data_IF_050465819290
#
_entry.id   IF_050465819290
#
_cell.length_a   1.000
_cell.length_b   1.000
_cell.length_c   1.000
_cell.angle_alpha   90.00
_cell.angle_beta   90.00
_cell.angle_gamma   90.00
#
_symmetry.space_group_name_H-M   'P 1'
#
loop_
_entity.id
_entity.type
_entity.pdbx_description
1 polymer ?
#
# COMPACT_ATOMS: atom_id res chain seq x y z
N UNK A 1 -3.32 40.77 23.55
CA UNK A 1 -3.60 41.95 22.72
C UNK A 1 -1.91 42.69 22.61
N UNK A 2 -1.34 42.76 23.81
CA UNK A 2 -0.50 43.21 24.06
C UNK A 2 1.05 43.11 23.44
N UNK A 3 1.03 41.73 23.40
CA UNK A 3 2.09 40.61 22.61
C UNK A 3 2.18 40.59 21.10
N UNK A 4 0.73 41.13 20.51
CA UNK A 4 0.70 40.53 18.98
C UNK A 4 0.84 42.27 18.70
N UNK A 5 0.85 43.48 19.46
CA UNK A 5 1.03 44.45 18.98
C UNK A 5 2.58 44.59 18.43
N UNK A 6 3.53 43.82 19.38
CA UNK A 6 5.16 43.70 19.53
C UNK A 6 5.50 43.45 17.96
N UNK A 7 5.06 42.05 17.88
CA UNK A 7 5.18 41.61 16.68
C UNK A 7 4.39 42.47 15.29
N UNK A 8 4.09 43.15 15.08
CA UNK A 8 3.93 44.04 14.08
C UNK A 8 2.40 42.84 12.73
N UNK A 9 2.05 42.24 14.00
CA UNK A 9 1.30 41.64 12.93
C UNK A 9 0.15 42.31 12.40
N UNK A 10 -0.30 42.02 10.62
CA UNK A 10 -1.20 42.64 9.82
C UNK A 10 -2.57 42.33 10.81
N UNK A 11 -3.52 43.75 10.59
CA UNK A 11 -4.56 43.88 10.30
C UNK A 11 -5.17 44.44 9.27
N UNK A 12 -6.22 43.46 8.65
CA UNK A 12 -7.27 43.62 7.80
C UNK A 12 -8.78 44.06 8.09
N UNK A 13 -9.36 44.93 7.50
CA UNK A 13 -10.76 45.24 7.70
C UNK A 13 -11.53 43.89 7.15
N UNK A 14 -12.01 43.33 8.08
CA UNK A 14 -13.04 42.53 7.60
C UNK A 14 -13.80 42.43 8.36
N UNK A 15 -15.36 41.96 7.16
CA UNK A 15 -17.08 41.32 8.17
C UNK A 15 -16.75 39.88 7.59
N UNK A 16 -17.26 39.21 8.90
CA UNK A 16 -17.64 37.44 9.12
C UNK A 16 -18.79 36.95 9.31
N UNK A 17 -19.11 36.18 8.17
CA UNK A 17 -20.53 36.84 7.99
C UNK A 17 -21.14 35.19 8.03
N UNK A 18 -21.89 34.55 8.71
CA UNK A 18 -22.71 33.56 8.68
C UNK A 18 -24.11 33.49 7.82
N UNK A 19 -23.91 32.07 6.92
CA UNK A 19 -25.51 32.69 6.06
C UNK A 19 -26.38 30.77 6.65
N UNK A 20 -27.18 31.04 7.26
CA UNK A 20 -28.21 30.69 7.20
C UNK A 20 -29.33 30.26 6.41
N UNK A 21 -29.74 28.98 6.84
CA UNK A 21 -30.80 28.29 5.90
C UNK A 21 -31.47 26.88 6.57
N UNK A 22 -32.58 27.22 6.54
CA UNK A 22 -33.45 26.50 6.91
C UNK A 22 -34.96 26.21 6.12
N UNK A 23 -35.91 25.00 6.26
CA UNK A 23 -37.19 24.69 5.96
C UNK A 23 -38.22 25.87 6.43
N UNK A 24 -38.01 26.03 7.50
CA UNK A 24 -39.22 27.28 7.88
C UNK A 24 -39.02 28.22 8.72
N UNK A 25 -39.76 29.08 9.13
CA UNK A 25 -39.28 30.17 10.31
C UNK A 25 -38.85 29.91 11.63
N UNK A 26 -39.77 28.57 12.24
CA UNK A 26 -39.30 28.08 12.98
C UNK A 26 -37.97 27.51 13.30
N UNK A 27 -37.33 26.83 12.43
CA UNK A 27 -36.03 26.22 12.69
C UNK A 27 -35.46 26.91 12.24
N UNK A 28 -35.74 27.92 11.34
CA UNK A 28 -34.73 28.95 11.30
C UNK A 28 -34.08 30.01 12.34
N UNK A 29 -34.89 30.01 13.20
CA UNK A 29 -34.64 30.86 14.38
C UNK A 29 -34.48 29.71 15.23
N UNK A 30 -34.61 28.80 15.76
CA UNK A 30 -33.42 27.62 16.50
C UNK A 30 -32.28 27.62 16.42
N UNK A 31 -32.00 27.35 14.97
CA UNK A 31 -30.11 27.43 13.77
C UNK A 31 -29.68 28.59 14.26
N UNK A 32 -30.60 30.10 14.24
CA UNK A 32 -30.22 31.27 14.90
C UNK A 32 -29.47 31.08 16.21
N UNK A 33 -30.16 30.67 17.20
CA UNK A 33 -30.27 31.15 18.71
C UNK A 33 -28.73 29.91 18.84
N UNK A 34 -28.88 28.77 18.39
CA UNK A 34 -27.73 27.93 18.59
C UNK A 34 -26.29 28.27 17.66
N UNK A 35 -26.30 28.89 16.46
CA UNK A 35 -25.09 29.43 16.05
C UNK A 35 -24.47 30.68 16.84
N UNK A 36 -25.54 31.33 17.32
CA UNK A 36 -25.37 32.69 18.53
C UNK A 36 -24.77 32.24 19.99
N UNK A 37 -25.04 31.06 20.53
CA UNK A 37 -24.72 30.59 21.08
C UNK A 37 -23.27 29.65 20.90
N UNK A 38 -22.96 29.29 20.36
CA UNK A 38 -21.88 28.56 19.75
C UNK A 38 -20.77 29.89 18.86
N UNK A 39 -21.22 31.32 18.59
CA UNK A 39 -20.15 32.06 18.59
C UNK A 39 -19.65 32.98 20.05
N UNK A 40 -20.99 33.17 20.66
CA UNK A 40 -20.29 33.70 22.06
C UNK A 40 -19.43 32.62 23.06
N UNK A 41 -19.58 31.77 22.77
CA UNK A 41 -18.80 30.24 23.13
C UNK A 41 -17.34 30.48 22.87
N UNK A 42 -17.16 31.02 21.57
CA UNK A 42 -15.63 31.18 20.76
C UNK A 42 -15.78 32.39 20.98
N UNK A 43 -15.58 33.48 21.85
CA UNK A 43 -15.47 35.07 22.15
C UNK A 43 -15.68 35.48 20.48
N UNK A 44 -16.86 35.42 20.03
CA UNK A 44 -17.21 35.82 18.97
C UNK A 44 -18.40 36.72 19.01
N UNK A 45 -18.83 37.70 19.14
CA UNK A 45 -20.27 38.39 19.67
C UNK A 45 -20.81 38.79 17.68
N UNK A 46 -21.95 37.97 17.80
CA UNK A 46 -22.80 38.22 16.69
C UNK A 46 -23.34 39.58 16.64
N UNK A 47 -23.63 40.49 15.54
CA UNK A 47 -24.46 41.83 15.37
C UNK A 47 -26.03 40.86 15.41
N UNK A 48 -26.61 41.81 16.45
CA UNK A 48 -28.01 41.17 16.51
C UNK A 48 -28.66 41.71 15.27
N UNK A 49 -29.87 41.02 15.07
CA UNK A 49 -30.97 41.12 13.23
C UNK A 49 -31.20 42.77 13.57
N UNK A 50 -31.57 43.15 15.35
CA UNK A 50 -32.41 43.67 15.27
C UNK A 50 -31.12 45.27 15.05
N UNK A 51 -30.09 45.29 15.37
CA UNK A 51 -28.75 45.82 14.53
C UNK A 51 -28.79 46.38 14.05
N UNK A 52 -28.97 45.69 12.18
CA UNK A 52 -29.03 45.64 11.30
C UNK A 52 -29.32 47.16 10.94
N UNK A 53 -28.53 47.76 10.26
CA UNK A 53 -29.08 49.10 9.58
C UNK A 53 -30.23 48.76 8.74
N UNK A 54 -30.24 47.98 7.72
CA UNK A 54 -31.63 47.91 6.98
C UNK A 54 -32.22 46.50 7.11
N UNK A 55 -32.88 46.13 6.60
CA UNK A 55 -33.85 44.32 6.10
C UNK A 55 -32.92 43.86 5.60
N UNK A 56 -32.06 42.36 5.39
CA UNK A 56 -31.23 41.72 4.35
C UNK A 56 -29.73 42.72 3.89
N UNK A 57 -29.56 43.71 4.72
CA UNK A 57 -28.08 44.66 4.35
C UNK A 57 -26.98 43.69 4.51
N UNK A 58 -27.29 43.42 5.56
CA UNK A 58 -26.19 42.25 6.13
C UNK A 58 -25.94 41.13 4.64
N UNK A 59 -27.04 40.39 4.52
CA UNK A 59 -27.00 39.89 3.57
C UNK A 59 -26.37 40.06 2.25
N UNK A 60 -27.05 40.94 1.84
CA UNK A 60 -26.71 41.25 0.42
C UNK A 60 -25.10 41.75 0.06
N UNK A 61 -24.65 42.31 1.08
CA UNK A 61 -23.19 42.65 1.00
C UNK A 61 -22.71 40.92 1.03
N UNK A 62 -22.88 40.42 1.92
CA UNK A 62 -22.27 38.79 1.94
C UNK A 62 -22.12 38.28 0.60
N UNK A 63 -22.92 38.41 -0.15
CA UNK A 63 -22.86 37.87 -1.24
C UNK A 63 -21.52 37.86 -2.32
N UNK A 64 -21.12 36.87 -2.90
CA UNK A 64 -20.07 37.22 -4.00
C UNK A 64 -20.09 38.42 -4.44
N UNK A 65 -18.84 39.35 -5.03
CA UNK A 65 -18.64 40.68 -5.37
C UNK A 65 -20.19 41.34 -5.01
N UNK A 66 -20.73 41.83 -4.13
CA UNK A 66 -21.52 42.37 -3.57
C UNK A 66 -21.73 43.56 -2.68
N UNK A 67 -20.25 43.55 -2.06
CA UNK A 67 -19.61 44.50 -1.04
C UNK A 67 -19.12 45.21 -1.94
N UNK A 68 -19.13 46.71 -1.73
CA UNK A 68 -18.12 47.67 -2.36
C UNK A 68 -17.78 48.40 -1.01
N UNK A 69 -15.78 48.33 -1.43
CA UNK A 69 -15.52 49.08 -0.20
C UNK A 69 -15.17 50.55 -0.17
N UNK A 70 -15.56 50.79 -1.35
CA UNK A 70 -15.44 52.33 -1.92
C UNK A 70 -16.80 53.26 -1.12
N UNK A 71 -18.20 52.52 -0.98
CA UNK A 71 -19.12 52.82 -0.51
C UNK A 71 -19.24 52.86 0.94
N UNK A 72 -18.27 52.24 1.77
CA UNK A 72 -18.10 51.96 3.29
C UNK A 72 -17.58 52.89 3.57
N UNK A 73 -17.28 54.70 3.41
CA UNK A 73 -16.54 55.17 3.46
C UNK A 73 -16.19 55.54 5.44
N UNK A 74 -17.30 55.20 6.16
CA UNK A 74 -17.07 55.24 7.58
C UNK A 74 -16.93 53.90 8.49
N UNK A 75 -16.65 52.90 7.43
CA UNK A 75 -16.01 51.62 7.97
C UNK A 75 -17.06 50.82 8.55
N UNK A 76 -18.63 51.23 8.17
CA UNK A 76 -19.76 50.25 9.22
C UNK A 76 -20.00 49.34 9.28
N UNK A 77 -19.27 48.45 7.93
CA UNK A 77 -19.72 47.29 7.65
C UNK A 77 -18.58 46.17 7.90
N UNK A 78 -17.49 46.64 8.34
CA UNK A 78 -15.79 45.96 8.68
C UNK A 78 -15.31 46.60 9.38
N UNK A 79 -14.62 45.64 10.09
CA UNK A 79 -13.84 45.78 11.54
C UNK A 79 -11.96 45.46 11.25
N UNK A 80 -11.59 45.88 12.28
CA UNK A 80 -10.23 45.57 12.16
C UNK A 80 -9.93 44.41 12.85
N UNK A 81 -9.67 43.06 11.96
CA UNK A 81 -9.24 41.89 12.53
C UNK A 81 -7.35 42.09 12.12
N UNK A 82 -7.29 41.29 13.49
CA UNK A 82 -5.98 40.22 13.07
C UNK A 82 -5.22 39.22 12.04
N UNK A 83 -4.78 39.66 10.99
CA UNK A 83 -4.87 38.32 9.81
C UNK A 83 -4.78 37.14 10.57
N UNK A 84 -4.28 36.78 11.70
CA UNK A 84 -3.84 35.26 12.34
C UNK A 84 -5.45 34.83 12.42
N UNK A 85 -6.35 35.88 13.05
CA UNK A 85 -7.96 35.29 14.02
C UNK A 85 -8.62 34.92 11.85
N UNK A 86 -8.32 36.37 10.85
CA UNK A 86 -9.27 35.42 9.81
C UNK A 86 -8.47 33.77 9.64
N UNK A 87 -7.22 34.09 9.35
CA UNK A 87 -6.45 32.68 8.69
C UNK A 87 -6.84 31.47 9.89
N UNK A 88 -7.24 31.43 11.23
CA UNK A 88 -7.60 30.49 12.08
C UNK A 88 -9.37 30.19 11.35
N UNK A 89 -9.91 30.74 10.99
CA UNK A 89 -11.24 31.23 10.64
C UNK A 89 -11.20 30.44 9.32
N UNK A 90 -10.81 30.61 8.30
CA UNK A 90 -10.49 30.10 7.27
C UNK A 90 -10.83 28.83 7.32
N UNK A 91 -11.94 27.90 5.72
CA UNK A 91 -11.66 26.89 6.29
C UNK A 91 -10.61 26.08 5.12
N UNK A 92 -9.46 26.44 5.40
CA UNK A 92 -7.97 26.79 4.60
C UNK A 92 -7.34 25.32 5.17
N UNK A 93 -6.99 24.98 6.96
CA UNK A 93 -6.98 23.70 6.93
C UNK A 93 -7.76 22.73 7.17
N UNK A 94 -7.26 22.03 6.07
CA UNK A 94 -8.32 20.61 5.08
C UNK A 94 -9.09 20.03 6.35
N UNK A 95 -10.06 20.55 6.61
CA UNK A 95 -11.01 19.12 7.36
C UNK A 95 -11.90 17.92 6.66
N UNK A 96 -10.97 17.43 5.79
CA UNK A 96 -11.24 16.06 5.05
C UNK A 96 -12.46 15.11 5.92
N UNK A 97 -13.55 14.38 5.52
CA UNK A 97 -14.04 13.51 5.65
C UNK A 97 -13.72 11.75 4.75
N UNK A 98 -12.54 12.22 3.88
CA UNK A 98 -12.63 10.98 2.62
C UNK A 98 -13.69 11.50 1.43
N UNK A 99 -13.51 9.64 1.14
CA UNK A 99 -14.59 9.99 0.09
C UNK A 99 -16.11 9.27 0.33
N UNK A 100 -16.22 9.33 1.37
CA UNK A 100 -17.55 8.89 2.37
C UNK A 100 -18.01 7.93 1.81
N UNK A 101 -17.42 6.72 1.74
CA UNK A 101 -17.24 5.38 1.03
C UNK A 101 -16.75 4.29 2.36
N UNK A 102 -18.01 3.50 3.44
CA UNK A 102 -17.28 3.25 4.55
C UNK A 102 -16.63 2.03 4.81
N UNK A 103 -15.25 1.57 4.24
CA UNK A 103 -14.49 0.81 3.93
C UNK A 103 -13.74 0.45 5.05
N UNK A 104 -12.73 1.88 5.04
CA UNK A 104 -12.19 2.07 6.30
C UNK A 104 -12.53 3.49 7.17
N UNK A 105 -12.38 3.28 7.93
CA UNK A 105 -12.69 4.71 9.05
C UNK A 105 -12.11 4.97 9.84
N UNK A 106 -11.37 6.17 10.17
CA UNK A 106 -11.19 7.14 10.84
C UNK A 106 -11.57 8.22 10.86
N UNK A 107 -10.23 9.08 12.45
CA UNK A 107 -11.16 10.20 12.47
C UNK A 107 -10.16 11.24 12.17
N UNK A 108 -10.79 12.30 11.69
CA UNK A 108 -9.91 13.29 11.54
C UNK A 108 -9.53 14.56 12.77
N UNK A 109 -8.52 15.54 12.01
CA UNK A 109 -8.18 16.44 13.44
C UNK A 109 -9.21 16.69 13.99
N UNK A 110 -10.30 17.48 13.15
CA UNK A 110 -11.57 17.59 14.03
C UNK A 110 -12.44 17.27 14.82
N UNK A 111 -11.89 15.34 15.18
CA UNK A 111 -13.06 14.75 15.50
C UNK A 111 -14.29 14.23 14.22
N UNK A 112 -14.67 14.52 13.23
CA UNK A 112 -15.32 13.84 12.23
C UNK A 112 -14.89 12.50 11.80
N UNK A 113 -15.63 11.65 11.73
CA UNK A 113 -15.30 10.28 10.87
C UNK A 113 -14.60 10.95 9.63
N UNK A 114 -13.57 10.16 9.39
CA UNK A 114 -13.13 10.24 7.93
C UNK A 114 -13.42 8.97 7.24
N UNK A 115 -13.69 8.60 6.08
CA UNK A 115 -13.98 7.60 5.39
C UNK A 115 -13.35 6.98 3.87
N UNK A 116 -12.36 5.96 3.69
CA UNK A 116 -12.38 5.31 2.50
C UNK A 116 -12.21 4.35 2.49
N UNK A 117 -12.95 3.69 0.93
CA UNK A 117 -13.00 2.22 0.67
C UNK A 117 -11.63 1.68 -0.21
N UNK A 118 -10.78 1.21 0.44
CA UNK A 118 -9.91 1.10 -1.00
C UNK A 118 -10.45 -0.40 -1.86
N UNK A 119 -11.10 -0.93 -1.92
CA UNK A 119 -11.81 -2.05 -2.61
C UNK A 119 -12.92 -1.62 -3.60
N UNK A 120 -13.37 -0.34 -3.15
CA UNK A 120 -14.67 0.07 -3.80
C UNK A 120 -13.85 0.97 -5.17
N UNK A 121 -14.72 0.43 -5.88
CA UNK A 121 -14.25 1.27 -7.64
C UNK A 121 -14.53 2.98 -7.64
N UNK A 122 -15.26 3.24 -6.64
CA UNK A 122 -15.35 5.28 -6.97
C UNK A 122 -14.36 5.67 -6.18
N UNK A 123 -13.32 4.86 -5.31
CA UNK A 123 -12.47 5.22 -4.37
C UNK A 123 -11.05 5.21 -5.17
N UNK A 124 -10.84 4.02 -6.51
CA UNK A 124 -9.54 3.95 -6.90
C UNK A 124 -9.35 3.95 -8.46
N UNK A 125 -8.77 3.95 -9.25
CA UNK A 125 -8.68 4.15 -10.35
C UNK A 125 -7.80 2.59 -10.52
N UNK A 126 -7.58 1.95 -9.88
CA UNK A 126 -6.69 0.17 -10.65
C UNK A 126 -6.58 -0.05 -8.96
N UNK A 127 -5.07 -0.44 -8.57
CA UNK A 127 -4.87 -0.94 -7.67
C UNK A 127 -4.50 -0.18 -6.07
N UNK A 128 -5.72 -0.57 -5.20
CA UNK A 128 -5.09 0.27 -3.86
C UNK A 128 -4.24 -0.46 -3.24
N UNK A 129 -3.35 0.42 -3.09
CA UNK A 129 -2.05 0.39 -2.35
C UNK A 129 -1.34 0.83 -1.33
N UNK A 130 -1.48 0.53 -0.16
CA UNK A 130 -1.18 0.83 1.31
C UNK A 130 -0.09 1.16 2.22
N UNK A 131 0.48 2.32 2.38
CA UNK A 131 1.68 2.34 2.97
C UNK A 131 1.62 2.73 4.48
N UNK A 132 2.11 2.15 5.59
CA UNK A 132 2.25 2.60 6.90
C UNK A 132 3.56 2.39 7.36
N UNK A 133 4.09 3.60 7.90
CA UNK A 133 5.41 3.66 8.19
C UNK A 133 5.24 4.17 9.84
N UNK A 134 6.20 3.68 10.40
CA UNK A 134 6.65 4.50 12.47
C UNK A 134 7.28 2.95 12.60
N UNK A 135 8.24 3.84 13.68
CA UNK A 135 9.02 2.70 14.66
C UNK A 135 8.76 1.88 15.18
N UNK A 136 9.46 0.96 15.44
CA UNK A 136 8.25 0.02 16.57
C UNK A 136 7.66 0.68 17.84
N UNK A 137 6.55 0.00 18.07
CA UNK A 137 5.99 0.79 18.94
C UNK A 137 4.86 1.63 18.10
N UNK A 138 5.32 2.28 17.46
CA UNK A 138 4.18 3.02 16.84
C UNK A 138 2.75 3.01 16.46
N UNK A 139 2.42 1.42 16.92
CA UNK A 139 1.28 0.84 16.54
C UNK A 139 0.87 0.36 15.47
N UNK A 140 1.40 0.35 13.98
CA UNK A 140 1.55 -0.41 13.00
C UNK A 140 0.62 -1.17 12.94
N UNK A 141 1.00 -2.80 13.93
CA UNK A 141 0.43 -3.56 13.68
C UNK A 141 -1.05 -3.54 14.59
N UNK A 142 -1.36 -3.02 14.61
CA UNK A 142 -2.69 -2.48 16.01
C UNK A 142 -3.64 -1.82 14.79
N UNK A 143 -2.93 -0.67 14.28
CA UNK A 143 -3.91 -0.11 13.28
C UNK A 143 -4.14 -1.47 11.91
N UNK A 144 -3.25 -1.72 11.37
CA UNK A 144 -3.41 -2.73 10.60
C UNK A 144 -4.56 -3.84 11.08
N UNK A 145 -4.70 -4.48 12.58
CA UNK A 145 -5.51 -5.23 12.57
C UNK A 145 -7.28 -4.36 12.69
N UNK A 146 -7.06 -3.40 13.08
CA UNK A 146 -8.27 -2.67 12.94
C UNK A 146 -8.73 -2.36 11.15
N UNK A 147 -7.71 -2.20 10.84
CA UNK A 147 -8.19 -1.86 8.99
C UNK A 147 -8.61 -3.59 8.75
N UNK A 148 -8.00 -4.57 8.58
CA UNK A 148 -7.98 -5.69 8.01
C UNK A 148 -9.79 -6.21 8.58
N UNK A 149 -9.95 -5.71 10.13
CA UNK A 149 -11.20 -6.14 10.30
C UNK A 149 -11.90 -5.59 9.72
N UNK A 150 -12.21 -4.47 9.25
CA UNK A 150 -12.82 -3.57 8.93
C UNK A 150 -13.40 -3.78 7.56
N UNK A 151 -12.03 -4.21 6.79
CA UNK A 151 -12.21 -4.98 5.77
C UNK A 151 -12.85 -5.80 5.59
N UNK A 152 -12.78 -6.92 6.26
CA UNK A 152 -13.17 -7.73 6.40
C UNK A 152 -14.77 -8.25 6.65
N UNK A 153 -14.96 -7.28 7.35
CA UNK A 153 -16.60 -6.94 7.61
C UNK A 153 -17.72 -6.37 6.96
N UNK A 154 -16.61 -5.77 5.95
CA UNK A 154 -17.67 -5.06 4.58
C UNK A 154 -17.02 -6.14 3.27
N UNK A 155 -16.21 -6.34 2.85
CA UNK A 155 -15.93 -7.09 1.77
C UNK A 155 -15.41 -8.32 1.83
N UNK A 156 -15.35 -9.15 3.02
CA UNK A 156 -14.75 -10.43 3.28
C UNK A 156 -13.77 -11.04 2.14
N UNK A 157 -12.51 -10.33 1.48
CA UNK A 157 -11.54 -10.52 0.45
C UNK A 157 -10.81 -11.46 0.83
N UNK A 158 -10.22 -12.36 0.28
CA UNK A 158 -8.94 -13.52 0.38
C UNK A 158 -7.96 -12.53 1.30
N UNK A 159 -7.58 -12.53 2.12
CA UNK A 159 -6.57 -12.29 2.85
C UNK A 159 -5.58 -13.05 3.37
N UNK A 160 -4.03 -12.25 2.67
CA UNK A 160 -2.99 -12.95 2.91
C UNK A 160 -2.45 -12.24 4.14
N UNK A 161 -1.37 -12.59 5.20
CA UNK A 161 -0.93 -12.14 5.96
C UNK A 161 0.41 -12.27 6.31
N UNK A 162 1.77 -12.09 6.04
CA UNK A 162 2.99 -12.13 6.79
C UNK A 162 3.19 -11.65 7.46
N UNK A 163 3.83 -12.17 8.28
CA UNK A 163 4.77 -11.20 9.96
C UNK A 163 5.28 -12.20 10.66
N UNK A 164 6.19 -11.07 11.60
CA UNK A 164 7.29 -11.78 12.42
C UNK A 164 7.14 -12.54 13.54
N UNK A 165 5.61 -12.00 13.89
CA UNK A 165 5.54 -11.36 15.67
C UNK A 165 4.51 -12.29 15.96
N UNK A 166 3.85 -12.13 15.53
CA UNK A 166 2.78 -13.01 15.93
C UNK A 166 1.17 -11.94 16.06
N UNK A 167 1.73 -10.43 16.19
CA UNK A 167 0.49 -9.54 15.66
C UNK A 167 -0.86 -9.92 15.48
N UNK A 168 -1.08 -10.84 14.90
CA UNK A 168 -2.18 -11.07 13.97
C UNK A 168 -2.68 -12.54 14.38
N UNK A 169 -2.30 -12.82 15.22
CA UNK A 169 -2.54 -14.77 15.59
C UNK A 169 -3.97 -14.58 16.19
N UNK A 170 -4.00 -13.54 16.96
CA UNK A 170 -5.75 -13.10 17.86
C UNK A 170 -6.82 -13.05 16.28
N UNK A 171 -6.22 -11.97 15.69
CA UNK A 171 -7.18 -11.48 14.68
C UNK A 171 -7.61 -12.80 14.30
N UNK A 172 -6.75 -13.52 13.81
CA UNK A 172 -6.66 -14.88 13.08
C UNK A 172 -7.70 -15.98 13.99
N UNK A 173 -7.92 -16.18 14.95
CA UNK A 173 -8.72 -16.92 16.04
C UNK A 173 -9.86 -16.24 15.72
N UNK A 174 -9.84 -14.95 15.89
CA UNK A 174 -11.36 -14.07 15.92
C UNK A 174 -11.76 -14.43 14.72
N UNK A 175 -11.26 -14.48 13.49
CA UNK A 175 -11.61 -14.60 12.09
C UNK A 175 -12.73 -15.96 12.00
N UNK A 176 -11.92 -16.93 12.29
CA UNK A 176 -12.20 -18.35 12.98
C UNK A 176 -13.80 -18.81 13.47
N UNK A 177 -13.91 -17.66 14.72
CA UNK A 177 -14.61 -17.66 15.41
C UNK A 177 -16.21 -16.93 14.80
N UNK A 178 -15.56 -16.18 13.96
CA UNK A 178 -16.31 -15.85 12.84
C UNK A 178 -17.20 -16.71 11.71
N UNK A 179 -16.84 -17.79 11.55
CA UNK A 179 -16.81 -18.79 10.73
C UNK A 179 -15.97 -18.36 9.90
N UNK A 180 -15.20 -17.97 9.62
CA UNK A 180 -14.51 -17.74 8.36
C UNK A 180 -12.98 -19.12 8.36
N UNK A 181 -12.89 -19.59 7.21
CA UNK A 181 -12.13 -20.43 7.24
C UNK A 181 -10.56 -20.00 6.89
N UNK A 182 -9.80 -20.14 8.00
CA UNK A 182 -8.32 -19.77 8.22
C UNK A 182 -7.32 -20.64 8.24
N UNK A 183 -6.15 -20.62 8.02
CA UNK A 183 -4.77 -21.17 7.77
C UNK A 183 -4.03 -20.75 7.95
N UNK A 184 -3.48 -21.17 9.59
CA UNK A 184 -2.46 -20.43 10.14
C UNK A 184 -1.34 -21.32 10.30
N UNK A 185 -0.06 -20.56 9.47
CA UNK A 185 1.26 -21.63 8.96
C UNK A 185 1.97 -20.52 10.08
N UNK A 186 2.82 -21.49 10.88
CA UNK A 186 3.93 -20.74 11.76
C UNK A 186 5.56 -21.16 11.22
N UNK A 187 6.23 -20.88 10.47
CA UNK A 187 7.77 -20.92 10.24
C UNK A 187 8.48 -20.94 10.87
N UNK A 188 9.11 -21.80 12.03
CA UNK A 188 9.87 -21.87 13.07
C UNK A 188 10.80 -23.06 12.38
N UNK A 189 11.90 -23.07 12.66
CA UNK A 189 12.88 -24.38 13.00
C UNK A 189 12.43 -25.53 13.66
N UNK A 190 11.79 -26.63 13.23
CA UNK A 190 11.64 -28.18 13.57
C UNK A 190 10.03 -28.07 13.50
N UNK A 191 9.65 -27.02 12.70
CA UNK A 191 7.50 -26.92 13.17
C UNK A 191 7.33 -28.04 11.41
N UNK A 192 8.16 -28.59 10.82
CA UNK A 192 7.57 -29.61 9.71
C UNK A 192 7.19 -29.08 8.39
N UNK A 193 6.97 -27.66 8.55
CA UNK A 193 6.98 -26.51 7.67
C UNK A 193 7.42 -26.53 6.45
N UNK A 194 7.25 -27.53 5.38
CA UNK A 194 8.15 -27.28 4.24
C UNK A 194 7.49 -26.33 3.28
N UNK A 195 8.16 -25.64 2.59
CA UNK A 195 8.05 -24.26 1.73
C UNK A 195 8.76 -24.81 0.18
N UNK A 196 8.46 -25.13 -0.49
CA UNK A 196 8.84 -26.15 -2.05
C UNK A 196 9.37 -24.54 -2.64
N UNK A 197 10.59 -24.09 -2.49
CA UNK A 197 11.42 -23.27 -3.41
C UNK A 197 11.35 -23.29 -5.23
N UNK A 198 11.15 -24.77 -5.51
CA UNK A 198 10.78 -24.50 -7.12
C UNK A 198 9.64 -25.46 -7.21
N UNK A 199 8.24 -25.02 -6.49
CA UNK A 199 7.21 -25.48 -6.86
C UNK A 199 6.46 -25.45 -8.40
N UNK A 200 6.90 -24.55 -9.03
CA UNK A 200 6.70 -24.39 -10.30
C UNK A 200 7.54 -25.23 -11.39
N UNK A 201 8.45 -25.58 -10.99
CA UNK A 201 9.51 -26.59 -11.38
C UNK A 201 9.07 -27.51 -12.42
N UNK A 202 7.55 -28.43 -12.13
CA UNK A 202 6.84 -29.01 -13.52
C UNK A 202 6.04 -28.01 -14.69
N UNK A 203 5.72 -27.39 -13.87
CA UNK A 203 4.94 -26.04 -14.92
C UNK A 203 6.08 -25.33 -16.14
N UNK A 204 7.50 -25.20 -15.87
CA UNK A 204 7.90 -24.95 -16.55
C UNK A 204 9.00 -26.07 -17.91
N UNK A 205 8.81 -27.24 -17.53
CA UNK A 205 9.13 -28.36 -18.61
C UNK A 205 7.74 -28.19 -19.18
N UNK A 206 6.18 -28.13 -18.68
CA UNK A 206 5.11 -28.46 -19.47
C UNK A 206 5.20 -27.07 -20.75
N UNK A 207 5.18 -26.05 -19.97
CA UNK A 207 5.65 -25.02 -21.52
C UNK A 207 6.59 -25.10 -22.28
N UNK A 208 7.40 -25.82 -21.65
CA UNK A 208 8.47 -25.98 -22.96
C UNK A 208 8.24 -27.15 -23.67
N UNK A 209 7.71 -27.89 -22.93
CA UNK A 209 7.44 -29.28 -23.97
C UNK A 209 6.65 -28.69 -24.85
N UNK A 210 5.65 -27.58 -24.78
CA UNK A 210 4.15 -27.20 -25.37
C UNK A 210 5.04 -26.21 -26.88
N UNK A 211 5.77 -26.03 -26.46
CA UNK A 211 6.61 -25.18 -27.06
C UNK A 211 7.33 -25.59 -28.72
N UNK A 212 7.97 -26.48 -27.83
CA UNK A 212 8.63 -27.57 -29.00
C UNK A 212 7.82 -28.38 -29.65
N UNK A 213 6.26 -28.34 -29.36
CA UNK A 213 5.16 -29.24 -29.91
C UNK A 213 4.40 -28.51 -31.45
N UNK A 214 4.81 -27.16 -30.90
CA UNK A 214 4.35 -25.95 -31.85
C UNK A 214 5.17 -25.36 -32.82
N UNK A 215 6.19 -25.94 -33.29
CA UNK A 215 6.91 -25.77 -34.25
C UNK A 215 6.08 -25.84 -35.78
N UNK A 216 4.78 -25.96 -35.74
CA UNK A 216 4.21 -26.33 -37.44
C UNK A 216 3.55 -24.54 -37.74
N UNK A 217 3.38 -23.84 -36.38
CA UNK A 217 2.36 -22.80 -36.28
C UNK A 217 3.36 -21.55 -36.24
N UNK A 218 5.18 -21.35 -36.22
CA UNK A 218 5.49 -20.30 -36.71
C UNK A 218 5.41 -19.92 -38.21
N UNK A 219 4.18 -19.24 -38.51
CA UNK A 219 3.88 -18.31 -38.95
C UNK A 219 3.51 -17.01 -38.44
N UNK A 220 4.37 -15.71 -38.71
CA UNK A 220 4.95 -14.37 -38.49
C UNK A 220 4.32 -13.51 -37.09
N UNK A 221 5.39 -13.21 -36.14
CA UNK A 221 5.78 -12.58 -35.31
C UNK A 221 5.37 -11.46 -35.85
N UNK A 222 4.37 -10.99 -36.11
CA UNK A 222 3.59 -9.00 -36.29
C UNK A 222 2.15 -9.32 -36.09
N UNK A 223 2.11 -10.23 -34.61
CA UNK A 223 0.66 -9.53 -34.38
C UNK A 223 1.22 -9.26 -32.35
N UNK A 224 0.55 -7.68 -32.39
CA UNK A 224 0.50 -6.85 -31.29
C UNK A 224 -0.22 -7.85 -30.42
N UNK A 225 -0.03 -9.07 -29.42
CA UNK A 225 -0.61 -9.50 -28.66
C UNK A 225 0.20 -9.21 -27.73
N UNK A 226 -0.88 -9.09 -26.02
CA UNK A 226 -1.05 -8.18 -25.21
C UNK A 226 -0.66 -9.52 -24.31
N UNK A 227 0.23 -10.16 -24.97
CA UNK A 227 0.23 -11.20 -23.91
C UNK A 227 1.62 -10.77 -22.86
N UNK A 228 1.33 -10.05 -21.76
CA UNK A 228 1.95 -9.73 -20.81
C UNK A 228 1.75 -10.18 -19.57
N UNK A 229 0.96 -11.57 -19.76
CA UNK A 229 1.03 -11.92 -18.35
C UNK A 229 1.32 -13.59 -18.57
N UNK A 230 2.22 -13.61 -19.36
CA UNK A 230 2.85 -15.55 -18.93
C UNK A 230 3.61 -14.91 -17.73
N UNK A 231 3.36 -16.08 -17.08
CA UNK A 231 4.46 -16.12 -15.51
C UNK A 231 5.79 -16.65 -15.64
N UNK A 232 6.74 -15.86 -15.59
CA UNK A 232 8.67 -15.80 -15.90
C UNK A 232 8.72 -17.18 -14.35
N UNK A 233 8.16 -18.25 -14.95
CA UNK A 233 8.52 -19.69 -13.66
C UNK A 233 10.22 -19.58 -13.85
N UNK A 234 10.44 -19.91 -15.02
CA UNK A 234 12.30 -19.95 -14.67
C UNK A 234 13.04 -18.87 -14.18
N UNK A 235 12.22 -17.33 -14.22
CA UNK A 235 13.12 -16.09 -13.80
C UNK A 235 12.50 -16.03 -12.27
N UNK A 236 11.61 -17.08 -11.42
CA UNK A 236 11.23 -16.57 -10.46
C UNK A 236 12.21 -17.87 -9.88
N UNK A 237 12.29 -19.38 -10.03
CA UNK A 237 13.50 -20.47 -10.18
C UNK A 237 14.39 -19.83 -9.46
N UNK A 238 15.40 -18.76 -10.76
CA UNK A 238 16.14 -18.47 -10.67
C UNK A 238 16.88 -18.08 -9.10
N UNK A 239 15.97 -16.45 -9.12
CA UNK A 239 15.68 -16.14 -7.89
C UNK A 239 16.30 -16.39 -6.84
N UNK A 240 15.17 -17.96 -6.69
CA UNK A 240 15.27 -18.63 -5.54
C UNK A 240 16.77 -19.42 -5.31
N UNK A 241 17.10 -19.72 -6.56
CA UNK A 241 18.55 -19.87 -6.47
C UNK A 241 19.41 -19.72 -6.29
N UNK A 242 19.90 -18.15 -6.99
CA UNK A 242 20.74 -17.22 -6.62
C UNK A 242 20.67 -17.40 -5.05
N UNK A 243 19.26 -16.74 -4.18
CA UNK A 243 19.78 -16.48 -2.76
C UNK A 243 19.64 -17.74 -2.15
N UNK A 244 19.76 -18.72 -2.48
CA UNK A 244 20.59 -20.14 -1.93
C UNK A 244 22.05 -19.98 -2.17
N UNK A 245 22.32 -19.96 -3.19
CA UNK A 245 24.02 -19.95 -3.71
C UNK A 245 24.93 -18.74 -3.28
N UNK A 246 24.29 -17.98 -2.91
CA UNK A 246 24.84 -16.69 -2.28
C UNK A 246 24.68 -16.43 -0.76
N UNK A 247 24.21 -17.12 0.06
CA UNK A 247 23.38 -17.29 1.16
C UNK A 247 22.16 -15.62 1.21
N UNK A 248 22.17 -14.99 0.32
CA UNK A 248 21.52 -13.89 0.36
C UNK A 248 22.44 -13.08 0.76
N UNK A 249 24.17 -12.70 0.48
CA UNK A 249 24.91 -12.46 0.73
C UNK A 249 24.89 -11.06 -0.38
N UNK A 250 24.51 -9.70 -0.23
CA UNK A 250 24.17 -8.86 -1.55
C UNK A 250 26.01 -8.37 -2.33
N UNK A 251 27.20 -8.98 -1.60
CA UNK A 251 28.05 -8.53 -2.43
C UNK A 251 28.46 -10.18 -3.22
N UNK A 252 27.85 -10.97 -2.68
CA UNK A 252 28.36 -11.88 -3.73
C UNK A 252 27.38 -12.19 -4.80
N UNK A 253 26.04 -11.85 -5.01
CA UNK A 253 25.19 -11.65 -5.78
C UNK A 253 25.51 -10.15 -6.40
N UNK A 254 26.43 -9.51 -6.18
CA UNK A 254 27.06 -8.86 -6.92
C UNK A 254 27.93 -9.03 -7.72
N UNK A 255 28.58 -10.70 -7.47
CA UNK A 255 30.10 -11.21 -8.15
C UNK A 255 29.33 -12.01 -9.15
N UNK A 256 28.44 -12.43 -9.39
CA UNK A 256 27.59 -13.35 -10.24
C UNK A 256 27.41 -12.77 -11.78
N UNK A 257 28.12 -12.91 -12.54
CA UNK A 257 28.50 -12.52 -13.98
C UNK A 257 27.26 -13.37 -14.69
N UNK A 258 27.14 -12.28 -15.86
CA UNK A 258 26.03 -12.83 -16.79
C UNK A 258 25.95 -14.70 -17.25
N UNK A 259 27.26 -14.72 -17.34
CA UNK A 259 27.68 -16.31 -18.09
C UNK A 259 27.38 -17.53 -16.17
N UNK A 260 27.60 -16.82 -15.28
CA UNK A 260 27.04 -17.66 -14.44
C UNK A 260 25.26 -17.90 -14.51
N UNK A 261 25.39 -16.62 -14.11
CA UNK A 261 23.20 -16.77 -14.19
C UNK A 261 22.76 -17.96 -15.59
N UNK A 262 23.76 -17.79 -16.44
CA UNK A 262 23.41 -18.10 -17.77
C UNK A 262 23.22 -20.20 -17.42
N UNK A 263 24.89 -20.60 -16.69
CA UNK A 263 24.90 -21.80 -15.87
C UNK A 263 23.91 -22.00 -14.86
N UNK A 264 23.16 -21.03 -14.42
CA UNK A 264 22.40 -21.30 -13.07
C UNK A 264 20.82 -21.24 -13.95
N UNK A 265 20.31 -21.06 -15.15
CA UNK A 265 19.05 -21.33 -15.64
C UNK A 265 19.38 -23.00 -16.10
N UNK A 266 20.60 -22.89 -16.42
CA UNK A 266 20.58 -24.40 -17.35
C UNK A 266 20.80 -25.61 -16.43
N UNK A 267 21.63 -25.30 -14.93
CA UNK A 267 21.15 -26.31 -14.28
C UNK A 267 19.48 -26.65 -13.81
N UNK A 268 19.39 -25.11 -13.39
CA UNK A 268 17.38 -25.55 -12.88
C UNK A 268 16.68 -26.61 -14.14
N UNK A 269 17.14 -25.94 -15.57
CA UNK A 269 16.80 -27.04 -16.49
C UNK A 269 16.73 -28.58 -16.12
N UNK A 270 17.99 -28.56 -16.50
CA UNK A 270 18.59 -29.90 -15.83
C UNK A 270 17.67 -30.58 -14.55
N UNK A 271 17.42 -29.60 -13.58
CA UNK A 271 17.12 -30.43 -12.68
C UNK A 271 15.88 -30.61 -12.65
N UNK A 272 15.10 -29.45 -13.23
CA UNK A 272 13.40 -29.13 -13.28
C UNK A 272 13.05 -30.87 -14.47
N UNK A 273 14.01 -30.83 -15.83
CA UNK A 273 13.44 -32.19 -16.23
C UNK A 273 13.70 -33.09 -15.69
N UNK A 274 14.79 -33.48 -14.79
CA UNK A 274 15.19 -34.61 -14.18
C UNK A 274 13.83 -34.93 -13.17
N UNK A 275 13.29 -34.05 -12.04
CA UNK A 275 13.09 -34.03 -11.14
C UNK A 275 10.88 -34.38 -12.20
N UNK A 276 10.83 -33.72 -13.39
CA UNK A 276 9.62 -33.58 -14.03
C UNK A 276 10.09 -35.73 -14.33
N UNK A 277 10.33 -35.81 -14.61
CA UNK A 277 10.42 -37.26 -15.85
C UNK A 277 10.41 -38.73 -14.31
N UNK A 278 11.08 -38.17 -13.21
CA UNK A 278 10.33 -38.80 -11.78
C UNK A 278 9.27 -38.73 -11.45
N UNK A 279 8.99 -37.71 -11.92
CA UNK A 279 6.91 -37.44 -11.11
C UNK A 279 6.91 -36.66 -9.89
N UNK A 280 7.96 -36.05 -9.50
CA UNK A 280 8.56 -35.53 -8.24
C UNK A 280 8.70 -33.93 -8.25
N UNK A 281 8.39 -33.33 -7.05
CA UNK A 281 8.71 -32.24 -7.09
C UNK A 281 9.86 -31.95 -7.14
N UNK A 282 10.49 -30.70 -8.10
CA UNK A 282 12.42 -30.69 -7.72
C UNK A 282 12.68 -30.07 -6.56
N UNK A 283 13.71 -30.87 -5.76
CA UNK A 283 14.46 -30.30 -4.43
C UNK A 283 15.73 -29.35 -4.67
N UNK A 284 15.99 -28.57 -3.80
CA UNK A 284 17.44 -28.12 -4.10
C UNK A 284 18.78 -28.91 -4.02
N UNK A 285 18.47 -30.05 -3.40
CA UNK A 285 19.51 -31.35 -4.56
C UNK A 285 19.71 -31.86 -5.19
N UNK A 286 18.34 -31.51 -6.30
CA UNK A 286 18.72 -31.39 -7.88
C UNK A 286 19.33 -30.08 -8.61
N UNK A 287 19.25 -29.57 -8.16
CA UNK A 287 20.12 -28.52 -8.31
C UNK A 287 21.35 -28.46 -8.10
N UNK A 288 21.46 -29.03 -6.94
CA UNK A 288 23.28 -29.11 -6.59
C UNK A 288 23.54 -29.87 -7.66
N UNK A 289 22.71 -30.88 -7.47
CA UNK A 289 23.25 -32.66 -8.43
C UNK A 289 23.85 -31.62 -9.93
N UNK A 290 22.67 -30.92 -10.68
CA UNK A 290 22.64 -30.66 -11.82
C UNK A 290 24.43 -29.72 -12.02
N UNK A 291 24.13 -29.07 -11.01
CA UNK A 291 25.52 -28.20 -10.91
C UNK A 291 26.88 -29.14 -10.79
N UNK A 292 27.06 -29.83 -10.33
CA UNK A 292 27.88 -30.89 -10.01
C UNK A 292 28.19 -31.54 -11.36
N UNK A 293 27.41 -31.66 -12.13
CA UNK A 293 27.25 -32.37 -13.41
C UNK A 293 27.73 -31.72 -14.48
N UNK A 294 27.32 -30.08 -14.42
CA UNK A 294 28.17 -29.41 -14.92
C UNK A 294 29.50 -29.68 -14.83
N UNK A 295 29.90 -28.93 -13.39
CA UNK A 295 31.37 -29.00 -13.01
C UNK A 295 32.13 -29.96 -13.44
N UNK A 296 31.26 -31.60 -13.49
CA UNK A 296 32.46 -32.19 -13.68
C UNK A 296 32.16 -33.38 -15.54
N UNK A 297 31.74 -32.07 -16.24
CA UNK A 297 31.82 -32.91 -18.02
C UNK A 297 32.55 -32.09 -17.75
N UNK A 298 33.86 -32.65 -18.35
CA UNK A 298 34.65 -32.82 -19.09
C UNK A 298 34.68 -33.30 -20.91
N UNK A 299 33.30 -33.56 -21.32
CA UNK A 299 33.14 -33.94 -22.92
C UNK A 299 33.10 -32.50 -23.38
N UNK A 300 32.16 -31.11 -23.10
CA UNK A 300 31.97 -30.32 -23.39
C UNK A 300 33.08 -29.30 -23.71
N UNK A 301 33.36 -29.70 -24.88
CA UNK A 301 34.98 -28.54 -24.91
C UNK A 301 34.47 -26.94 -24.99
N UNK A 302 33.12 -26.37 -25.23
CA UNK A 302 32.67 -25.36 -25.09
C UNK A 302 32.88 -24.69 -23.29
N UNK A 303 32.90 -25.42 -22.17
CA UNK A 303 33.09 -25.20 -21.19
C UNK A 303 34.45 -24.75 -21.05
N UNK A 304 34.91 -24.02 -20.68
CA UNK A 304 36.45 -23.64 -20.17
C UNK A 304 36.40 -24.18 -18.41
N UNK A 305 37.83 -24.04 -18.29
CA UNK A 305 38.00 -25.17 -16.78
C UNK A 305 37.43 -23.84 -15.42
N UNK A 306 37.08 -22.47 -15.76
CA UNK A 306 36.90 -21.68 -14.94
C UNK A 306 34.69 -21.86 -14.77
N UNK A 307 34.64 -21.78 -15.74
CA UNK A 307 33.33 -22.13 -15.76
C UNK A 307 32.91 -23.40 -14.89
N UNK A 308 33.36 -24.37 -14.76
CA UNK A 308 33.52 -25.64 -14.44
C UNK A 308 33.87 -25.60 -12.75
N UNK A 309 35.01 -25.09 -12.26
CA UNK A 309 35.27 -24.75 -10.79
C UNK A 309 34.09 -23.43 -10.75
N UNK A 310 33.62 -22.88 -11.30
CA UNK A 310 32.42 -21.63 -10.45
C UNK A 310 31.36 -22.74 -10.62
N UNK A 311 30.87 -23.88 -11.16
CA UNK A 311 29.92 -24.47 -11.00
C UNK A 311 29.89 -25.20 -9.47
N UNK A 312 31.11 -26.16 -9.52
CA UNK A 312 31.44 -26.91 -8.84
C UNK A 312 31.16 -25.98 -7.04
N UNK A 313 31.63 -24.46 -7.11
CA UNK A 313 31.60 -23.79 -6.32
C UNK A 313 30.33 -23.27 -5.77
N UNK A 314 29.70 -23.14 -6.91
CA UNK A 314 27.92 -22.93 -6.46
C UNK A 314 27.16 -24.60 -5.80
N UNK A 315 27.39 -25.31 -6.51
CA UNK A 315 26.98 -27.36 -5.94
C UNK A 315 27.63 -26.63 -4.57
N UNK A 316 28.94 -26.83 -4.33
CA UNK A 316 29.19 -26.92 -2.71
C UNK A 316 28.63 -25.49 -1.72
N UNK A 317 27.86 -24.59 -2.25
CA UNK A 317 27.46 -23.15 -1.87
C UNK A 317 26.08 -23.71 -1.19
N UNK A 318 25.21 -24.37 -2.31
CA UNK A 318 24.04 -24.83 -1.79
C UNK A 318 23.95 -26.41 -0.58
N UNK A 319 25.24 -27.01 -0.64
CA UNK A 319 25.54 -27.94 0.56
C UNK A 319 25.90 -27.61 1.54
N UNK A 320 25.99 -26.41 2.09
CA UNK A 320 26.37 -25.82 3.61
C UNK A 320 25.31 -25.16 4.38
N UNK A 321 24.28 -24.94 3.44
CA UNK A 321 23.29 -24.15 3.64
C UNK A 321 22.09 -25.06 4.18
N UNK A 322 21.95 -25.85 4.14
CA UNK A 322 21.14 -27.46 4.52
C UNK A 322 21.64 -28.46 5.03
N UNK A 323 21.73 -28.23 6.52
CA UNK A 323 21.78 -30.01 7.32
C UNK A 323 20.69 -30.39 6.82
N UNK A 324 20.89 -32.58 6.92
CA UNK A 324 20.39 -33.62 6.16
C UNK A 324 18.63 -33.66 6.54
N UNK A 325 18.11 -33.03 7.11
CA UNK A 325 16.83 -32.88 8.22
C UNK A 325 15.99 -31.75 6.99
N UNK A 326 16.17 -31.42 6.19
CA UNK A 326 15.01 -30.60 5.07
C UNK A 326 15.06 -30.76 3.95
N UNK A 327 15.97 -32.49 3.88
CA UNK A 327 15.43 -33.01 2.83
C UNK A 327 14.32 -34.17 3.56
#
# INVERSE_FOLDING_TARGET
>A
MKEYQGNRHKLYRAGITFLLRAGDLTAINHKRVELTNVLLGAGLQPVRPEFDVAPLNTYLRALPMCFNPETDKKHWYTRLTFVQHLAGLLPVTGRETGTGNPGLSFFNRGGDLLTVDPLNKDDRSQNAHMLLFGPTGAGKSATLCAATTQLMAVHRPRLFIAEAGNSFGLQADYFESQGLTVNKISIKPGSGVSLPLFSFAHKLIEELSSLELDESELRDIDADDEDEDKRDYLGEMEISARMMITGGDPKEEAELKRADRAMIREALLMAAQTAYDEQRQMLPSDLQNALYDIGNDTSNEKRNPQRRAKAAEMAEALGDVYPAWLL
#
